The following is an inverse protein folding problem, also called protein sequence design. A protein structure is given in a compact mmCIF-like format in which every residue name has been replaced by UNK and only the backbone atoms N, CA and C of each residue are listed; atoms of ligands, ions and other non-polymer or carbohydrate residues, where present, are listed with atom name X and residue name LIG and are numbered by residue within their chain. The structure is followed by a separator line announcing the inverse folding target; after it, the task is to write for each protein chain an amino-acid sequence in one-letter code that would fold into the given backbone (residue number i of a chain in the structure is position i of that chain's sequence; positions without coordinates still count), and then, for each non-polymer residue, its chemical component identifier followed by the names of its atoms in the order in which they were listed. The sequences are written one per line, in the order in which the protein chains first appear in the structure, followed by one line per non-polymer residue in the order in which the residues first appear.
data_IF_689972684371
#
_entry.id   IF_689972684371
#
_cell.length_a   1.000
_cell.length_b   1.000
_cell.length_c   1.000
_cell.angle_alpha   90.00
_cell.angle_beta   90.00
_cell.angle_gamma   90.00
#
_symmetry.space_group_name_H-M   'P 1'
#
loop_
_entity.id
_entity.type
_entity.pdbx_description
1 polymer ?
#
# COMPACT_ATOMS: atom_id res chain seq x y z
N UNK A 1 14.65 -40.80 -68.77
CA UNK A 1 15.36 -40.07 -67.60
C UNK A 1 14.61 -38.99 -66.91
N UNK A 2 14.64 -39.21 -65.80
CA UNK A 2 14.08 -38.15 -64.97
C UNK A 2 14.67 -37.52 -64.09
N UNK A 3 14.90 -36.01 -63.92
CA UNK A 3 15.36 -35.24 -63.44
C UNK A 3 14.76 -35.16 -61.73
N UNK A 4 15.98 -35.62 -60.90
CA UNK A 4 15.49 -35.33 -59.85
C UNK A 4 15.59 -34.16 -58.97
N UNK A 5 14.38 -33.05 -58.38
CA UNK A 5 14.71 -31.67 -58.17
C UNK A 5 15.08 -32.01 -56.63
N UNK A 6 16.48 -31.09 -55.94
CA UNK A 6 16.87 -31.17 -54.84
C UNK A 6 15.77 -29.90 -54.02
N UNK A 7 15.17 -30.17 -53.31
CA UNK A 7 14.35 -29.10 -52.54
C UNK A 7 15.31 -28.57 -51.50
N UNK A 8 15.90 -27.24 -51.63
CA UNK A 8 16.85 -26.50 -50.46
C UNK A 8 16.41 -26.44 -49.12
N UNK A 9 16.14 -26.79 -48.46
CA UNK A 9 15.71 -26.90 -47.34
C UNK A 9 16.21 -25.43 -46.45
N UNK A 10 15.50 -23.70 -46.73
CA UNK A 10 16.26 -23.13 -45.83
C UNK A 10 16.18 -22.88 -43.88
N UNK A 11 17.17 -23.05 -43.65
CA UNK A 11 17.15 -23.05 -42.16
C UNK A 11 16.74 -21.61 -41.67
N UNK A 12 15.31 -21.95 -41.42
CA UNK A 12 15.07 -20.56 -40.45
C UNK A 12 16.07 -20.21 -38.91
N UNK A 13 16.49 -19.01 -39.47
CA UNK A 13 17.45 -18.26 -37.96
C UNK A 13 16.64 -18.45 -37.25
N UNK A 14 16.90 -18.71 -36.06
CA UNK A 14 16.41 -17.95 -34.79
C UNK A 14 17.06 -17.23 -34.19
N UNK A 15 16.24 -16.05 -34.38
CA UNK A 15 16.71 -14.69 -33.41
C UNK A 15 17.70 -14.80 -32.28
N UNK A 16 18.70 -13.39 -32.47
CA UNK A 16 19.55 -13.88 -31.38
C UNK A 16 18.76 -13.79 -30.04
N UNK A 17 18.86 -14.15 -29.27
CA UNK A 17 18.78 -13.76 -27.48
C UNK A 17 19.36 -11.91 -27.49
N UNK A 18 18.29 -11.29 -27.31
CA UNK A 18 18.73 -10.06 -26.62
C UNK A 18 19.93 -10.08 -25.46
N UNK A 19 20.54 -9.97 -25.80
CA UNK A 19 22.09 -9.96 -24.81
C UNK A 19 21.39 -8.36 -24.09
N UNK A 20 21.43 -8.39 -22.79
CA UNK A 20 21.04 -7.48 -22.16
C UNK A 20 22.37 -6.79 -21.75
N UNK A 21 22.38 -5.10 -22.33
CA UNK A 21 23.41 -4.56 -22.36
C UNK A 21 23.52 -4.32 -20.71
N UNK A 22 24.55 -4.48 -20.20
CA UNK A 22 24.96 -4.13 -19.04
C UNK A 22 24.75 -2.33 -18.80
N UNK A 23 23.66 -1.55 -18.21
CA UNK A 23 24.21 -0.29 -18.12
C UNK A 23 25.46 0.11 -17.39
N UNK A 24 26.36 0.81 -17.49
CA UNK A 24 27.66 0.84 -16.83
C UNK A 24 27.05 1.73 -15.58
N UNK A 25 27.69 1.15 -13.99
CA UNK A 25 27.32 1.80 -13.01
C UNK A 25 28.38 2.42 -12.81
N UNK A 26 28.10 3.86 -12.61
CA UNK A 26 29.39 4.85 -12.31
C UNK A 26 29.65 4.95 -10.74
N UNK A 27 28.74 4.50 -9.33
CA UNK A 27 28.63 4.30 -8.84
C UNK A 27 27.37 3.81 -7.47
N UNK A 28 27.41 3.64 -6.39
CA UNK A 28 26.61 3.17 -5.23
C UNK A 28 26.39 4.71 -4.65
N UNK A 29 24.70 4.60 -4.30
CA UNK A 29 24.31 5.52 -3.11
C UNK A 29 24.12 5.05 -1.89
N UNK A 30 24.78 4.67 -0.60
CA UNK A 30 24.19 4.56 -0.11
C UNK A 30 23.81 5.64 1.46
N UNK A 31 22.45 6.43 1.22
CA UNK A 31 22.42 7.17 1.77
C UNK A 31 21.17 6.73 3.24
N UNK A 32 21.57 6.64 4.40
CA UNK A 32 20.69 6.37 5.62
C UNK A 32 20.56 7.68 6.00
N UNK A 33 19.65 8.71 5.72
CA UNK A 33 18.75 9.24 6.15
C UNK A 33 17.12 9.46 6.31
N UNK A 34 17.31 8.80 7.24
CA UNK A 34 15.53 7.95 8.29
C UNK A 34 15.50 8.62 9.28
N UNK A 35 14.45 9.15 9.52
CA UNK A 35 13.45 9.33 10.38
C UNK A 35 13.02 8.00 11.18
N UNK A 36 13.34 7.67 12.32
CA UNK A 36 12.87 6.51 12.67
C UNK A 36 11.54 6.05 12.86
N UNK A 37 10.71 5.71 12.19
CA UNK A 37 9.04 5.43 12.68
C UNK A 37 8.78 4.21 13.52
N UNK A 38 9.87 3.77 14.42
CA UNK A 38 9.18 3.14 15.79
C UNK A 38 10.21 3.11 16.63
N UNK A 39 9.84 2.53 17.69
CA UNK A 39 10.64 2.35 18.89
C UNK A 39 11.11 2.95 19.97
N UNK A 40 10.37 4.29 19.83
CA UNK A 40 10.52 5.45 20.89
C UNK A 40 12.24 6.04 20.77
N UNK A 41 12.00 7.34 21.60
CA UNK A 41 12.89 7.92 21.89
C UNK A 41 14.55 8.43 21.79
N UNK A 42 14.53 7.35 22.47
CA UNK A 42 15.63 6.85 23.21
C UNK A 42 16.25 5.70 22.33
N UNK A 43 18.12 5.70 22.26
CA UNK A 43 18.64 4.84 21.57
C UNK A 43 18.00 3.44 22.19
N UNK A 44 18.35 3.30 23.35
CA UNK A 44 17.92 2.21 23.84
C UNK A 44 16.40 1.20 23.55
N UNK A 45 15.72 2.67 23.62
CA UNK A 45 14.90 2.01 22.92
C UNK A 45 14.34 1.80 21.73
N UNK A 46 14.63 2.32 20.62
CA UNK A 46 15.16 1.86 18.91
C UNK A 46 15.65 0.34 19.04
N UNK A 47 16.80 0.36 19.87
CA UNK A 47 17.28 -0.99 19.56
C UNK A 47 16.60 -2.17 20.05
N UNK A 48 15.89 -2.10 21.14
CA UNK A 48 14.90 -2.82 21.97
C UNK A 48 13.93 -2.99 20.83
N UNK A 49 13.34 -2.17 20.10
CA UNK A 49 12.42 -2.33 18.79
C UNK A 49 12.90 -3.36 17.64
N UNK A 50 13.90 -2.60 16.99
CA UNK A 50 14.88 -3.47 16.54
C UNK A 50 14.96 -4.70 16.22
N UNK A 51 15.32 -5.26 17.57
CA UNK A 51 15.52 -6.79 18.42
C UNK A 51 14.11 -7.25 18.03
N UNK A 52 12.86 -6.47 18.42
CA UNK A 52 11.28 -7.36 18.39
C UNK A 52 11.24 -7.50 17.75
N UNK A 53 11.42 -6.73 16.55
CA UNK A 53 10.80 -6.59 15.22
C UNK A 53 11.45 -7.80 14.45
N UNK A 54 13.08 -7.96 14.77
CA UNK A 54 13.41 -9.13 14.41
C UNK A 54 13.69 -10.76 14.76
N UNK A 55 12.98 -10.61 16.01
CA UNK A 55 12.36 -11.72 16.79
C UNK A 55 10.99 -12.41 16.48
N UNK A 56 10.17 -11.41 15.62
CA UNK A 56 8.73 -11.59 15.16
C UNK A 56 8.66 -12.17 13.29
N UNK A 57 9.80 -12.35 12.86
CA UNK A 57 9.85 -12.65 11.84
C UNK A 57 9.68 -14.11 11.83
N UNK A 58 8.57 -14.67 11.52
CA UNK A 58 8.01 -15.86 11.38
C UNK A 58 8.47 -16.72 9.96
N UNK A 59 9.45 -17.95 10.34
CA UNK A 59 9.47 -18.95 9.30
C UNK A 59 8.28 -18.95 8.24
N UNK A 60 8.62 -18.24 6.73
CA UNK A 60 7.40 -19.11 6.09
C UNK A 60 7.61 -20.27 6.28
N UNK A 61 6.64 -20.74 6.59
CA UNK A 61 6.15 -21.98 5.86
C UNK A 61 6.37 -22.09 4.33
N UNK A 62 6.53 -23.85 3.86
CA UNK A 62 5.92 -23.72 2.39
C UNK A 62 4.96 -23.96 2.33
N UNK A 63 4.22 -23.34 2.07
CA UNK A 63 2.53 -22.94 2.24
C UNK A 63 2.36 -22.86 0.63
N UNK A 64 0.91 -23.55 0.01
CA UNK A 64 1.33 -24.10 -1.08
C UNK A 64 0.46 -22.58 -2.20
N UNK A 65 0.51 -21.26 -1.29
CA UNK A 65 0.57 -20.20 -1.97
C UNK A 65 1.05 -19.54 -2.79
N UNK A 66 1.94 -20.00 -2.86
CA UNK A 66 3.01 -19.60 -4.36
C UNK A 66 1.92 -19.71 -5.88
N UNK A 67 0.91 -20.53 -5.87
CA UNK A 67 0.48 -20.49 -7.10
C UNK A 67 -0.36 -19.62 -7.20
N UNK A 68 -0.56 -18.53 -7.27
CA UNK A 68 -1.03 -17.40 -8.33
C UNK A 68 -1.83 -16.39 -7.87
N UNK A 69 -0.93 -15.11 -7.18
CA UNK A 69 -1.48 -13.71 -7.06
C UNK A 69 -1.01 -13.33 -8.16
N UNK A 70 -0.94 -12.97 -9.65
CA UNK A 70 -0.31 -13.07 -10.63
C UNK A 70 -1.55 -11.69 -11.58
N UNK A 71 -1.10 -10.68 -11.62
CA UNK A 71 -1.66 -9.86 -12.31
C UNK A 71 -1.56 -9.78 -13.61
N UNK A 72 -2.33 -9.31 -14.80
CA UNK A 72 -2.52 -10.41 -15.82
C UNK A 72 -3.46 -8.59 -16.53
N UNK A 73 -2.87 -8.68 -18.28
CA UNK A 73 -3.69 -7.81 -19.03
C UNK A 73 -5.15 -7.64 -19.10
N UNK A 74 -5.78 -9.15 -18.54
CA UNK A 74 -7.10 -9.24 -18.04
C UNK A 74 -7.82 -8.09 -16.97
N UNK A 75 -7.02 -7.64 -15.67
CA UNK A 75 -6.94 -7.31 -14.85
C UNK A 75 -6.91 -5.47 -15.44
N UNK A 76 -6.73 -5.30 -16.07
CA UNK A 76 -6.73 -3.46 -17.13
C UNK A 76 -8.50 -3.64 -16.90
N UNK A 77 -9.31 -4.65 -17.28
CA UNK A 77 -10.11 -4.10 -17.49
C UNK A 77 -10.51 -3.35 -16.80
N UNK A 78 -11.86 -2.61 -16.85
CA UNK A 78 -12.54 -1.20 -16.74
C UNK A 78 -11.49 -0.76 -15.16
N UNK A 79 -10.49 -0.50 -15.69
CA UNK A 79 -9.01 0.91 -15.40
C UNK A 79 -9.08 2.05 -16.24
N UNK A 80 -9.48 3.43 -15.74
CA UNK A 80 -9.48 4.48 -16.18
C UNK A 80 -8.01 4.47 -16.18
N UNK A 81 -7.22 5.03 -17.64
CA UNK A 81 -5.85 5.43 -17.92
C UNK A 81 -5.53 6.40 -16.45
N UNK A 82 -4.42 6.43 -16.00
CA UNK A 82 -4.23 7.48 -14.77
C UNK A 82 -2.93 6.80 -14.72
N UNK A 83 -2.10 7.96 -13.86
CA UNK A 83 -0.39 8.30 -13.94
C UNK A 83 -0.32 7.88 -12.50
N UNK A 84 -1.06 8.30 -11.44
CA UNK A 84 -0.76 8.58 -10.29
C UNK A 84 -2.05 8.81 -8.50
N UNK A 85 -3.27 7.52 -9.84
CA UNK A 85 -3.92 7.32 -8.41
C UNK A 85 -3.42 6.56 -7.56
N UNK A 86 -4.12 6.32 -6.50
CA UNK A 86 -3.96 5.70 -5.14
C UNK A 86 -5.18 4.57 -5.11
N UNK A 87 -4.53 3.32 -4.63
CA UNK A 87 -5.68 2.57 -4.31
C UNK A 87 -6.11 2.57 -3.52
N UNK A 88 -7.26 3.36 -3.71
CA UNK A 88 -8.96 3.46 -2.61
C UNK A 88 -9.80 2.69 -2.68
N UNK A 89 -9.70 2.04 -1.06
CA UNK A 89 -11.07 0.54 -1.24
C UNK A 89 -12.02 0.93 -0.26
N UNK A 90 -13.28 0.10 -0.52
CA UNK A 90 -13.78 0.29 0.72
C UNK A 90 -13.54 -0.90 1.67
N UNK A 91 -13.83 -0.79 3.22
CA UNK A 91 -13.92 -1.80 3.64
C UNK A 91 -15.48 -1.49 4.94
N UNK A 92 -15.47 -3.12 5.74
CA UNK A 92 -16.68 -2.71 6.70
C UNK A 92 -15.68 -3.17 7.80
N UNK A 93 -16.35 -2.07 8.31
CA UNK A 93 -15.90 -2.20 10.44
C UNK A 93 -16.74 -1.85 11.17
N UNK A 94 -16.46 -2.05 12.41
CA UNK A 94 -17.39 -1.41 13.61
C UNK A 94 -19.06 -1.38 12.59
N UNK A 95 -19.70 -2.63 11.72
CA UNK A 95 -20.88 -2.54 11.42
C UNK A 95 -20.93 -1.69 10.14
N UNK A 96 -20.21 -0.84 9.92
CA UNK A 96 -20.22 0.02 8.99
C UNK A 96 -19.40 0.35 7.70
N UNK A 97 -19.89 0.34 6.21
CA UNK A 97 -19.00 0.49 5.23
C UNK A 97 -18.31 1.75 5.42
N UNK A 98 -16.65 1.89 5.34
CA UNK A 98 -15.89 2.87 5.42
C UNK A 98 -15.34 2.79 3.95
N UNK A 99 -15.67 3.79 3.42
CA UNK A 99 -15.30 4.06 2.04
C UNK A 99 -13.60 5.16 2.14
N UNK A 100 -13.01 5.44 1.39
CA UNK A 100 -11.50 5.91 1.17
C UNK A 100 -10.43 5.41 2.36
N UNK A 101 -10.13 4.01 1.75
CA UNK A 101 -9.33 3.14 2.72
C UNK A 101 -8.06 3.37 1.67
N UNK A 102 -7.01 3.84 2.01
CA UNK A 102 -6.03 4.08 0.96
C UNK A 102 -5.19 2.47 1.49
N UNK A 103 -4.71 2.15 0.39
CA UNK A 103 -3.61 0.77 1.06
C UNK A 103 -2.49 1.37 0.30
N UNK A 104 -1.88 1.71 1.50
CA UNK A 104 0.00 2.20 1.71
C UNK A 104 0.73 1.13 2.11
N UNK A 105 1.39 0.48 0.71
CA UNK A 105 2.60 -0.44 1.10
C UNK A 105 3.90 0.66 1.90
N UNK A 106 4.06 1.92 1.73
CA UNK A 106 5.09 2.36 2.48
C UNK A 106 4.75 2.45 4.34
N UNK A 107 3.71 2.34 4.51
CA UNK A 107 3.22 2.49 6.01
C UNK A 107 3.57 1.51 6.98
N UNK A 108 4.05 1.99 7.71
CA UNK A 108 4.46 0.91 9.17
C UNK A 108 3.38 0.38 10.17
N UNK A 109 2.34 1.37 10.06
CA UNK A 109 1.01 1.47 10.82
C UNK A 109 0.16 1.50 9.89
N UNK A 110 -0.98 0.58 10.34
CA UNK A 110 -2.27 0.80 10.07
C UNK A 110 -3.13 1.78 10.85
N UNK A 111 -3.93 2.90 10.32
CA UNK A 111 -4.44 4.08 10.75
C UNK A 111 -5.69 4.48 10.89
N UNK A 112 -6.66 4.89 11.28
CA UNK A 112 -7.61 5.86 11.58
C UNK A 112 -7.76 7.09 11.65
N UNK A 113 -8.33 8.33 11.30
CA UNK A 113 -8.15 9.27 11.42
C UNK A 113 -9.32 9.74 12.74
N UNK A 114 -8.59 10.51 12.77
CA UNK A 114 -9.86 10.72 14.54
C UNK A 114 -10.91 11.40 13.71
N UNK A 115 -11.45 11.82 12.45
CA UNK A 115 -12.58 12.45 12.25
C UNK A 115 -13.75 10.64 11.63
N UNK A 116 -12.84 10.25 11.62
CA UNK A 116 -13.59 8.66 11.11
C UNK A 116 -13.71 7.73 12.52
N UNK A 117 -12.98 7.82 13.57
CA UNK A 117 -13.79 7.18 14.54
C UNK A 117 -14.46 7.90 15.31
N UNK A 118 -14.65 9.17 15.30
CA UNK A 118 -15.84 10.01 16.13
C UNK A 118 -16.89 9.52 14.99
N UNK A 119 -17.14 9.60 13.60
CA UNK A 119 -18.08 9.26 12.93
C UNK A 119 -18.70 7.81 13.01
N UNK A 120 -17.58 6.94 13.40
CA UNK A 120 -17.91 5.57 13.99
C UNK A 120 -19.22 5.78 15.17
N UNK A 121 -18.87 6.70 16.07
CA UNK A 121 -19.58 6.56 17.40
C UNK A 121 -18.88 5.22 18.10
N UNK A 122 -17.61 5.30 17.38
CA UNK A 122 -16.97 3.80 19.31
C UNK A 122 -16.97 4.54 20.52
N UNK A 123 -17.28 3.46 21.48
CA UNK A 123 -17.15 3.98 22.65
C UNK A 123 -15.71 4.69 23.25
N UNK A 124 -15.53 5.40 24.02
CA UNK A 124 -14.11 6.06 24.24
C UNK A 124 -13.31 4.21 24.86
N UNK A 125 -13.86 3.51 25.84
CA UNK A 125 -13.48 2.39 26.38
C UNK A 125 -12.59 1.60 25.58
N UNK A 126 -12.53 1.39 23.99
CA UNK A 126 -12.25 1.02 23.19
C UNK A 126 -10.84 1.22 22.92
N UNK A 127 -10.60 3.05 23.06
CA UNK A 127 -9.56 3.47 22.58
C UNK A 127 -8.34 3.31 23.75
N UNK A 128 -7.51 2.52 23.51
CA UNK A 128 -6.60 2.23 24.47
C UNK A 128 -5.29 3.19 24.83
N UNK A 129 -4.57 3.53 25.72
CA UNK A 129 -3.31 3.84 25.52
C UNK A 129 -2.02 4.21 24.61
N UNK A 130 -1.68 4.73 23.42
CA UNK A 130 -0.37 4.56 23.33
C UNK A 130 0.50 4.82 23.49
N UNK A 131 2.09 4.30 23.78
CA UNK A 131 3.07 4.68 24.25
C UNK A 131 3.72 5.19 23.31
N UNK A 132 3.90 4.59 21.95
CA UNK A 132 4.76 4.89 21.21
C UNK A 132 4.94 6.13 20.33
N UNK A 133 5.81 6.92 19.41
CA UNK A 133 5.80 7.83 18.57
C UNK A 133 5.60 6.96 16.80
N UNK A 134 4.41 7.91 16.49
CA UNK A 134 4.66 8.04 15.09
C UNK A 134 5.02 8.91 14.25
N UNK A 135 5.83 9.03 13.19
CA UNK A 135 6.25 9.86 12.06
C UNK A 135 5.74 10.23 10.83
N UNK A 136 5.43 11.30 10.43
CA UNK A 136 5.27 11.23 9.04
C UNK A 136 6.53 11.28 7.96
N UNK A 137 6.97 10.67 6.92
CA UNK A 137 8.01 10.71 5.89
C UNK A 137 8.77 11.53 6.12
N UNK A 138 8.41 13.01 6.72
CA UNK A 138 9.59 14.14 7.00
C UNK A 138 9.86 14.21 8.09
N UNK A 139 9.51 13.08 8.89
CA UNK A 139 10.13 12.87 10.00
C UNK A 139 9.37 14.40 10.95
N UNK A 140 8.58 14.15 10.68
CA UNK A 140 7.51 15.20 11.87
C UNK A 140 6.36 14.26 12.80
N UNK A 141 6.26 14.33 14.22
CA UNK A 141 5.66 13.39 15.02
C UNK A 141 4.09 13.46 14.57
N UNK A 142 3.41 12.79 14.40
CA UNK A 142 2.15 12.82 14.08
C UNK A 142 1.02 12.49 15.58
N UNK A 143 0.61 13.50 16.09
CA UNK A 143 -0.33 13.17 17.59
C UNK A 143 -0.87 11.97 16.92
N UNK A 144 -0.70 11.29 18.34
CA UNK A 144 -1.89 9.61 18.38
C UNK A 144 -2.16 9.70 19.64
N UNK A 145 -3.73 9.78 19.53
CA UNK A 145 -4.45 9.47 20.34
C UNK A 145 -4.78 8.47 21.02
N UNK A 146 -4.26 7.42 20.41
CA UNK A 146 -3.72 5.78 21.17
C UNK A 146 -4.14 4.99 19.80
N UNK A 147 -4.74 3.41 20.34
CA UNK A 147 -5.18 2.56 19.65
C UNK A 147 -6.30 1.89 19.84
N UNK A 148 -6.84 0.67 18.79
CA UNK A 148 -7.66 0.24 18.81
C UNK A 148 -7.77 -1.31 17.99
N UNK A 149 -8.56 -2.45 18.03
CA UNK A 149 -8.92 -3.40 17.05
C UNK A 149 -10.17 -3.40 16.86
N UNK A 150 -10.40 -3.39 15.59
CA UNK A 150 -11.63 -3.81 15.00
C UNK A 150 -11.81 -5.05 14.31
N UNK A 151 -12.48 -5.74 14.36
CA UNK A 151 -12.88 -6.45 13.32
C UNK A 151 -12.98 -5.99 11.47
N UNK A 152 -12.04 -5.97 10.77
CA UNK A 152 -12.39 -5.47 9.24
C UNK A 152 -12.39 -6.25 8.17
N UNK A 153 -13.79 -6.20 7.83
CA UNK A 153 -13.90 -7.12 6.44
C UNK A 153 -13.82 -6.61 5.73
N UNK A 154 -13.04 -6.91 4.49
CA UNK A 154 -12.68 -6.68 2.68
C UNK A 154 -13.43 -7.37 1.79
N UNK A 155 -13.77 -7.23 1.31
CA UNK A 155 -15.24 -7.88 0.73
C UNK A 155 -15.29 -7.33 -1.15
N UNK A 156 -15.29 -8.04 -1.79
CA UNK A 156 -15.89 -7.69 -3.39
C UNK A 156 -17.46 -8.00 -3.88
N UNK A 157 -17.77 -8.51 -2.53
CA UNK A 157 -19.70 -8.50 -2.99
C UNK A 157 -19.67 -10.24 -2.99
N UNK A 158 -18.64 -11.15 -3.56
CA UNK A 158 -19.14 -12.78 -3.68
C UNK A 158 -18.07 -13.16 -2.70
N UNK A 159 -17.07 -12.48 -2.29
CA UNK A 159 -16.33 -13.28 -1.08
C UNK A 159 -15.84 -12.24 0.14
N UNK A 160 -15.09 -12.69 0.58
CA UNK A 160 -14.98 -12.08 1.96
C UNK A 160 -14.11 -12.62 2.76
N UNK A 161 -13.07 -11.63 3.70
CA UNK A 161 -12.38 -12.03 4.63
C UNK A 161 -12.48 -10.66 5.41
N UNK A 162 -12.08 -11.19 6.76
CA UNK A 162 -12.40 -10.77 8.13
C UNK A 162 -11.20 -10.57 8.92
N UNK A 163 -10.40 -9.99 8.94
CA UNK A 163 -9.08 -9.41 9.93
C UNK A 163 -9.32 -8.83 11.48
N UNK A 164 -8.40 -9.04 12.48
CA UNK A 164 -8.67 -8.29 13.42
C UNK A 164 -7.42 -7.02 13.19
N UNK A 165 -7.77 -5.71 12.52
CA UNK A 165 -6.65 -4.86 12.71
C UNK A 165 -6.59 -3.71 13.37
N UNK A 166 -5.38 -4.26 13.77
CA UNK A 166 -4.99 -2.51 14.86
C UNK A 166 -4.51 -0.93 14.17
N UNK A 167 -5.69 -0.30 15.05
CA UNK A 167 -5.66 1.38 13.99
C UNK A 167 -4.93 1.97 15.29
N UNK A 168 -3.76 3.05 14.64
CA UNK A 168 -3.70 3.97 15.59
C UNK A 168 -4.33 5.30 15.37
N UNK A 169 -5.15 5.62 16.07
CA UNK A 169 -6.27 6.58 15.71
C UNK A 169 -5.02 7.88 16.10
N UNK A 170 -4.97 8.80 15.16
CA UNK A 170 -4.46 9.58 14.80
C UNK A 170 -5.21 11.21 14.82
N UNK A 171 -4.53 12.38 15.23
CA UNK A 171 -5.03 13.72 14.92
C UNK A 171 -4.90 14.27 14.17
N UNK A 172 -5.00 13.91 12.81
CA UNK A 172 -4.58 14.87 11.43
C UNK A 172 -5.86 14.80 10.42
N UNK A 173 -5.83 16.30 9.37
CA UNK A 173 -6.70 15.91 8.90
C UNK A 173 -5.94 15.33 6.99
N UNK A 174 -6.82 14.45 6.83
CA UNK A 174 -6.62 13.55 5.65
C UNK A 174 -8.45 13.30 5.02
N UNK A 175 -8.18 13.49 3.49
CA UNK A 175 -9.09 13.03 2.23
C UNK A 175 -9.36 11.54 2.70
N UNK A 176 -8.19 10.71 3.50
CA UNK A 176 -8.77 9.48 3.85
C UNK A 176 -9.18 9.26 4.95
N UNK A 177 -10.20 8.47 5.00
CA UNK A 177 -11.05 7.84 6.75
C UNK A 177 -9.66 6.88 6.84
N UNK A 178 -9.32 6.02 6.59
CA UNK A 178 -8.52 4.86 6.93
C UNK A 178 -6.97 4.80 6.36
N UNK A 179 -6.23 4.19 6.60
CA UNK A 179 -4.61 3.71 5.74
C UNK A 179 -4.79 2.79 6.09
N UNK A 180 -4.28 1.20 5.24
CA UNK A 180 -4.09 0.07 5.46
C UNK A 180 -2.46 0.08 5.34
N UNK A 181 -1.86 -0.01 6.16
CA UNK A 181 -0.09 -0.16 5.80
C UNK A 181 0.01 -1.05 5.84
N UNK A 182 1.77 -1.89 6.10
CA UNK A 182 1.83 -3.37 6.00
C UNK A 182 1.55 -4.25 6.76
N UNK A 183 1.55 -3.78 8.00
CA UNK A 183 0.30 -4.80 9.38
C UNK A 183 -0.83 -5.59 8.79
N UNK A 184 -1.99 -4.73 8.24
CA UNK A 184 -2.91 -4.96 7.64
C UNK A 184 -2.60 -6.02 6.19
N UNK A 185 -2.02 -5.34 5.27
CA UNK A 185 -1.11 -5.99 4.09
C UNK A 185 -0.93 -7.60 4.44
N UNK A 186 0.48 -7.68 5.47
CA UNK A 186 0.77 -8.76 5.24
C UNK A 186 0.00 -9.70 6.07
N UNK A 187 -0.70 -9.16 7.40
CA UNK A 187 -2.16 -10.74 7.78
C UNK A 187 -3.00 -10.71 6.54
N UNK A 188 -3.53 -9.91 5.97
CA UNK A 188 -4.34 -10.44 4.93
C UNK A 188 -3.65 -11.05 3.61
N UNK A 189 -2.03 -10.70 3.44
CA UNK A 189 -1.54 -11.56 2.41
C UNK A 189 -1.80 -10.90 1.09
N UNK A 190 -2.30 -9.56 1.25
CA UNK A 190 -3.13 -8.98 0.45
C UNK A 190 -1.79 -8.96 -0.74
N UNK A 191 -1.69 -8.74 -2.26
CA UNK A 191 -0.63 -8.10 -2.97
C UNK A 191 -1.87 -7.30 -4.01
N UNK A 192 -1.31 -5.59 -3.90
CA UNK A 192 -1.79 -4.41 -4.39
C UNK A 192 -0.86 -3.92 -5.47
N UNK A 193 -1.59 -3.73 -6.09
CA UNK A 193 -1.17 -3.19 -7.83
C UNK A 193 -1.67 -1.71 -8.15
N UNK A 194 -0.97 -0.61 -8.07
CA UNK A 194 -1.30 0.64 -8.49
C UNK A 194 -2.07 0.37 -10.39
N UNK A 195 -1.00 -0.30 -10.92
CA UNK A 195 -1.02 -0.21 -12.36
C UNK A 195 -2.42 -0.66 -12.44
N UNK A 196 -2.98 -2.03 -12.32
CA UNK A 196 -4.02 -2.77 -12.36
C UNK A 196 -5.50 -2.07 -11.38
N UNK A 197 -5.30 -1.07 -10.59
CA UNK A 197 -6.29 -0.51 -9.40
C UNK A 197 -7.06 -1.30 -8.72
N UNK A 198 -6.34 -2.70 -8.44
CA UNK A 198 -6.71 -3.55 -7.76
C UNK A 198 -5.67 -4.38 -6.41
N UNK A 199 -6.53 -4.86 -5.59
CA UNK A 199 -5.76 -5.58 -4.44
C UNK A 199 -6.21 -6.94 -4.19
N UNK A 200 -5.59 -8.30 -4.60
CA UNK A 200 -5.78 -9.74 -4.85
C UNK A 200 -5.41 -10.28 -3.30
N UNK A 201 -6.25 -10.92 -2.53
CA UNK A 201 -6.23 -11.88 -1.41
C UNK A 201 -6.82 -12.81 -1.38
N UNK A 202 -7.04 -13.87 -0.56
CA UNK A 202 -7.63 -15.22 -0.25
C UNK A 202 -8.59 -15.04 0.64
N UNK A 203 -9.63 -15.52 0.85
CA UNK A 203 -10.77 -15.77 1.61
C UNK A 203 -10.14 -17.03 2.63
N UNK A 204 -10.91 -17.68 3.79
CA UNK A 204 -10.41 -18.28 4.47
C UNK A 204 -10.54 -19.52 4.30
N UNK A 205 -10.75 -20.28 2.79
CA UNK A 205 -10.83 -21.26 2.17
C UNK A 205 -9.39 -21.31 1.01
N UNK A 206 -8.91 -20.19 0.87
CA UNK A 206 -7.81 -19.78 -0.10
C UNK A 206 -8.31 -19.54 -1.40
N UNK A 207 -9.76 -19.17 -1.97
CA UNK A 207 -10.27 -18.84 -2.85
C UNK A 207 -10.21 -17.23 -2.76
N UNK A 208 -9.45 -16.88 -4.11
CA UNK A 208 -8.56 -15.69 -4.27
C UNK A 208 -9.89 -14.77 -4.65
N UNK A 209 -9.96 -13.37 -4.54
CA UNK A 209 -10.87 -12.43 -4.90
C UNK A 209 -10.08 -11.45 -5.27
N UNK A 210 -10.56 -10.32 -5.77
CA UNK A 210 -10.33 -9.43 -5.94
C UNK A 210 -11.15 -7.97 -5.53
N UNK A 211 -10.61 -7.46 -4.76
CA UNK A 211 -10.88 -5.66 -4.23
C UNK A 211 -10.72 -4.51 -5.81
N UNK A 212 -11.52 -4.19 -6.10
CA UNK A 212 -11.37 -2.95 -7.14
C UNK A 212 -11.27 -1.78 -6.43
N UNK A 213 -10.32 -0.83 -6.65
CA UNK A 213 -10.25 0.52 -6.62
C UNK A 213 -11.15 1.39 -7.06
N UNK A 214 -11.69 2.57 -6.04
CA UNK A 214 -12.48 3.69 -5.83
C UNK A 214 -11.67 4.60 -6.97
N UNK A 215 -11.74 4.36 -8.30
CA UNK A 215 -10.96 5.70 -8.79
C UNK A 215 -11.50 6.97 -8.72
N UNK A 216 -12.73 7.03 -8.60
CA UNK A 216 -13.59 8.24 -8.44
C UNK A 216 -13.23 9.36 -6.61
N UNK A 217 -13.58 8.42 -6.20
CA UNK A 217 -12.80 8.49 -4.74
C UNK A 217 -11.47 8.31 -4.51
N UNK A 218 -10.70 8.34 -5.15
CA UNK A 218 -9.16 7.97 -5.41
C UNK A 218 -8.82 9.72 -5.88
N UNK A 219 -9.48 10.22 -7.12
CA UNK A 219 -8.96 11.69 -7.58
C UNK A 219 -9.96 12.62 -6.31
N UNK A 220 -11.14 12.26 -5.94
CA UNK A 220 -11.09 13.41 -5.09
C UNK A 220 -10.52 13.26 -3.99
N UNK A 221 -9.98 12.66 -3.55
CA UNK A 221 -9.07 12.34 -2.14
C UNK A 221 -7.66 13.32 -2.61
N UNK A 222 -7.40 12.90 -3.64
CA UNK A 222 -6.00 13.95 -4.20
C UNK A 222 -6.56 15.02 -4.24
N UNK A 223 -7.74 15.66 -4.85
CA UNK A 223 -7.92 16.63 -5.46
C UNK A 223 -7.92 17.95 -3.83
N UNK A 224 -8.79 17.09 -3.18
CA UNK A 224 -8.81 17.67 -1.52
C UNK A 224 -7.71 17.71 -0.99
N UNK A 225 -6.62 16.94 -1.04
CA UNK A 225 -5.58 17.01 -0.47
C UNK A 225 -4.60 18.42 -0.78
N UNK A 226 -4.94 18.64 -1.80
CA UNK A 226 -4.52 20.01 -2.78
C UNK A 226 -4.98 21.17 -1.88
N UNK A 227 -6.49 21.22 -1.87
CA UNK A 227 -7.02 22.73 -1.38
C UNK A 227 -6.75 22.55 0.08
N UNK A 228 -6.55 21.68 0.93
CA UNK A 228 -6.60 21.67 2.45
C UNK A 228 -5.11 22.79 2.35
N UNK A 229 -3.81 23.01 1.37
CA UNK A 229 -2.85 23.49 1.42
C UNK A 229 -2.99 25.20 1.03
N UNK A 230 -4.27 25.51 0.92
CA UNK A 230 -4.40 27.04 0.75
C UNK A 230 -4.70 27.70 1.86
N UNK A 231 -4.93 26.98 3.40
CA UNK A 231 -5.33 27.63 4.11
C UNK A 231 -4.10 27.51 5.96
N UNK A 232 -3.12 26.65 5.36
CA UNK A 232 -1.63 26.59 6.24
C UNK A 232 -0.65 26.91 6.03
N UNK A 233 -0.68 28.69 6.12
CA UNK A 233 0.65 28.89 6.28
C UNK A 233 0.86 29.59 7.86
N UNK A 234 1.08 28.31 8.55
CA UNK A 234 1.32 28.08 10.19
C UNK A 234 1.59 26.79 10.43
N UNK A 235 2.55 26.63 10.65
CA UNK A 235 3.40 25.51 11.21
C UNK A 235 2.99 23.79 11.00
N UNK A 236 3.07 23.22 10.15
CA UNK A 236 4.17 22.19 9.90
C UNK A 236 3.05 20.75 10.04
N UNK A 237 2.53 20.53 9.29
CA UNK A 237 2.04 18.82 8.78
C UNK A 237 1.35 18.79 7.18
N UNK A 238 3.09 18.17 6.96
CA UNK A 238 2.35 17.63 5.60
C UNK A 238 1.92 16.32 5.51
N UNK A 239 0.84 16.51 4.67
CA UNK A 239 0.04 15.46 4.52
C UNK A 239 1.00 13.87 3.88
N UNK A 240 1.13 13.13 4.93
CA UNK A 240 1.52 11.66 4.70
C UNK A 240 1.43 11.10 3.11
N UNK A 241 1.31 11.57 1.92
CA UNK A 241 0.97 11.38 0.73
C UNK A 241 2.29 12.24 0.21
N UNK A 242 3.11 10.95 -0.63
CA UNK A 242 3.85 11.81 -1.57
C UNK A 242 3.66 12.93 -2.97
N UNK A 243 4.65 13.91 -2.48
CA UNK A 243 4.41 14.73 -3.61
C UNK A 243 4.76 13.99 -5.22
N UNK A 244 3.83 13.99 -5.93
CA UNK A 244 3.90 13.46 -7.34
C UNK A 244 4.61 14.90 -7.89
N UNK A 245 5.90 14.92 -8.36
CA UNK A 245 6.52 16.02 -8.71
C UNK A 245 5.95 16.69 -9.96
N UNK A 246 5.79 17.82 -10.78
CA UNK A 246 5.14 18.58 -12.04
C UNK A 246 5.34 18.04 -12.83
N UNK A 247 4.31 17.85 -13.66
CA UNK A 247 5.13 17.53 -15.46
C UNK A 247 6.17 18.13 -16.02
N UNK A 248 6.91 19.27 -15.09
CA UNK A 248 7.65 20.49 -16.14
C UNK A 248 8.94 20.07 -15.85
N UNK A 249 9.94 19.13 -16.74
CA UNK A 249 10.85 19.15 -17.11
C UNK A 249 11.06 17.84 -18.47
N UNK A 250 10.55 17.95 -19.46
CA UNK A 250 11.16 17.99 -20.66
C UNK A 250 12.11 18.89 -21.24
N UNK A 251 13.26 18.71 -20.98
CA UNK A 251 14.54 19.49 -21.82
C UNK A 251 15.06 18.78 -22.47
N UNK A 252 14.75 19.53 -23.90
CA UNK A 252 15.09 19.21 -25.01
C UNK A 252 16.47 18.09 -25.11
#
# INVERSE_FOLDING_TARGET
MQALHVVETTALTVPEENQAHEIPVHGEVHTLSGGFSGGGSTASQRKRYVRLVNLGAKEFSDDPWESGLVFTRADLRDVVPHDNDPVVISVVTAGRKVHRALVDQGSSADVMFWSTYNKLQLSPDLLRPYTGCLYGFTNNPVEVRGYLELRTTFTDGAASRTESIRYLVVNANSAYNILLGRPALNRLRAVSSTHHMKMKLSDLSDKMFVIKSDQEEARRCYENSLKTKRGYLGYGSAPLVQRAMPREARVV
#
